data_IF_692523723494
#
_entry.id   IF_692523723494
#
_cell.length_a   1.000
_cell.length_b   1.000
_cell.length_c   1.000
_cell.angle_alpha   90.00
_cell.angle_beta   90.00
_cell.angle_gamma   90.00
#
_symmetry.space_group_name_H-M   'P 1'
#
loop_
_entity.id
_entity.type
_entity.pdbx_description
1 polymer ?
#
# COMPACT_ATOMS: atom_id res chain seq x y z
N UNK A 1 -5.73 7.37 -12.77
CA UNK A 1 -5.74 6.16 -11.51
C UNK A 1 -6.58 6.33 -10.13
N UNK A 2 -6.70 7.49 -8.97
CA UNK A 2 -7.25 7.42 -8.50
C UNK A 2 -7.37 9.31 -7.77
N UNK A 3 -8.66 9.29 -7.78
CA UNK A 3 -9.16 11.03 -7.46
C UNK A 3 -9.98 10.77 -6.04
N UNK A 4 -10.34 11.81 -5.31
CA UNK A 4 -10.57 12.49 -4.19
C UNK A 4 -11.29 13.60 -4.63
N UNK A 5 -12.48 13.93 -4.22
CA UNK A 5 -13.05 14.98 -4.44
C UNK A 5 -13.77 15.40 -2.81
N UNK A 6 -13.25 16.49 -2.23
CA UNK A 6 -14.07 16.98 -1.22
C UNK A 6 -14.02 15.88 0.10
N UNK A 7 -12.68 15.10 -0.28
CA UNK A 7 -12.77 13.64 1.29
C UNK A 7 -13.04 14.66 2.74
N UNK A 8 -13.87 14.06 2.91
CA UNK A 8 -13.38 14.53 4.98
C UNK A 8 -14.13 13.31 5.64
N UNK A 9 -13.44 12.84 6.58
CA UNK A 9 -13.21 12.23 7.70
C UNK A 9 -13.56 12.72 9.03
N UNK A 10 -14.75 12.45 9.90
CA UNK A 10 -15.04 12.91 11.03
C UNK A 10 -15.19 11.48 12.35
N UNK A 11 -14.63 12.02 12.70
CA UNK A 11 -14.66 10.93 14.46
C UNK A 11 -15.17 11.84 15.39
N UNK A 12 -16.35 11.67 15.69
CA UNK A 12 -17.27 12.60 16.71
C UNK A 12 -17.05 13.93 16.05
N UNK A 13 -16.33 14.83 17.36
CA UNK A 13 -16.16 16.34 16.92
C UNK A 13 -14.92 16.56 16.12
N UNK A 14 -13.90 15.75 15.88
CA UNK A 14 -12.71 16.03 15.14
C UNK A 14 -12.69 15.32 13.85
N UNK A 15 -12.20 16.10 12.86
CA UNK A 15 -12.11 16.27 11.40
C UNK A 15 -10.50 15.92 11.08
N UNK A 16 -10.55 14.32 11.12
CA UNK A 16 -9.28 13.84 10.86
C UNK A 16 -8.52 13.83 9.29
N UNK A 17 -9.88 14.03 8.55
CA UNK A 17 -9.97 14.39 7.24
C UNK A 17 -10.67 15.50 6.89
N UNK A 18 -10.22 17.02 6.34
CA UNK A 18 -11.06 18.12 6.44
C UNK A 18 -10.93 18.58 4.63
N UNK A 19 -11.79 18.08 3.87
CA UNK A 19 -11.80 18.35 2.45
C UNK A 19 -10.39 18.29 1.71
N UNK A 20 -10.59 17.06 1.70
CA UNK A 20 -9.45 17.22 0.78
C UNK A 20 -9.97 16.27 -0.65
N UNK A 21 -8.91 17.04 -1.71
CA UNK A 21 -8.81 16.73 -3.12
C UNK A 21 -7.69 16.83 -3.58
N UNK A 22 -7.54 15.45 -4.25
CA UNK A 22 -6.34 15.35 -4.98
C UNK A 22 -6.63 14.26 -6.24
N UNK A 23 -5.72 14.29 -6.83
CA UNK A 23 -5.60 13.20 -7.85
C UNK A 23 -4.02 12.67 -8.35
N UNK A 24 -4.01 10.90 -8.39
CA UNK A 24 -2.91 10.30 -8.71
C UNK A 24 -2.82 10.22 -9.62
N UNK A 25 -1.59 10.08 -10.61
CA UNK A 25 -1.72 9.94 -11.90
C UNK A 25 -1.08 8.08 -11.98
N UNK A 26 -1.43 7.94 -13.19
CA UNK A 26 -1.05 6.27 -13.50
C UNK A 26 0.21 6.36 -13.48
N UNK A 27 1.38 4.97 -12.92
CA UNK A 27 2.96 4.90 -13.21
C UNK A 27 3.76 5.47 -12.57
N UNK A 28 3.00 6.70 -11.59
CA UNK A 28 3.37 7.26 -10.33
C UNK A 28 4.14 6.92 -9.07
N UNK A 29 5.05 7.26 -8.58
CA UNK A 29 5.24 6.82 -6.88
C UNK A 29 5.33 8.30 -6.53
N UNK A 30 3.74 8.38 -6.06
CA UNK A 30 3.30 9.62 -4.87
C UNK A 30 3.65 9.37 -3.54
N UNK A 31 4.47 10.07 -3.11
CA UNK A 31 4.53 10.71 -1.73
C UNK A 31 3.81 11.57 -1.05
N UNK A 32 3.09 10.83 0.45
CA UNK A 32 1.92 11.46 1.29
C UNK A 32 2.81 11.71 2.30
N UNK A 33 3.18 13.37 2.81
CA UNK A 33 3.99 13.51 4.01
C UNK A 33 3.06 14.43 4.98
N UNK A 34 3.79 14.63 6.04
CA UNK A 34 2.98 15.42 7.04
C UNK A 34 3.28 15.09 8.58
N UNK A 35 2.91 15.73 9.63
CA UNK A 35 3.22 15.82 10.74
C UNK A 35 2.37 14.79 11.44
N UNK A 36 3.08 14.30 12.64
CA UNK A 36 2.14 13.29 13.59
C UNK A 36 0.37 14.23 13.66
N UNK A 37 -0.50 13.19 13.26
CA UNK A 37 -1.83 13.48 13.32
C UNK A 37 -2.41 14.44 12.33
N UNK A 38 -1.46 14.76 11.23
CA UNK A 38 -2.07 15.32 10.08
C UNK A 38 -3.37 14.54 9.05
N UNK A 39 -3.50 13.60 9.89
CA UNK A 39 -4.58 13.18 9.40
C UNK A 39 -3.92 11.78 7.58
N UNK A 40 -2.99 11.39 7.49
CA UNK A 40 -2.26 10.58 6.56
C UNK A 40 -2.87 9.36 6.76
N UNK A 41 -2.85 8.25 7.83
CA UNK A 41 -3.49 7.09 8.23
C UNK A 41 -4.77 7.05 7.83
N UNK A 42 -5.36 8.10 8.46
CA UNK A 42 -7.27 7.99 8.00
C UNK A 42 -7.32 8.54 6.66
N UNK A 43 -6.56 9.08 5.99
CA UNK A 43 -6.85 9.39 4.52
C UNK A 43 -6.39 7.95 3.73
N UNK A 44 -5.18 7.28 4.00
CA UNK A 44 -5.27 5.36 3.67
C UNK A 44 -6.23 4.77 4.27
N UNK A 45 -6.93 4.58 4.94
CA UNK A 45 -8.03 4.07 5.79
C UNK A 45 -9.02 4.65 4.50
N UNK A 46 -9.79 5.26 4.85
CA UNK A 46 -10.38 5.61 3.47
C UNK A 46 -10.45 5.14 2.36
N UNK A 47 -9.34 5.66 1.91
CA UNK A 47 -9.20 5.01 0.41
C UNK A 47 -9.09 3.53 0.15
N UNK A 48 -8.63 2.67 1.19
CA UNK A 48 -8.77 1.06 1.60
C UNK A 48 -9.39 0.92 1.86
N UNK A 49 -10.88 1.63 1.84
CA UNK A 49 -12.26 1.40 2.83
C UNK A 49 -12.19 0.74 3.35
N UNK A 50 -11.05 0.99 5.05
CA UNK A 50 -11.00 0.71 6.33
C UNK A 50 -12.02 1.29 6.85
N UNK A 51 -12.18 2.91 6.59
CA UNK A 51 -13.34 3.40 7.00
C UNK A 51 -14.12 4.28 5.44
N UNK A 52 -15.33 4.57 6.24
CA UNK A 52 -15.87 5.19 4.99
C UNK A 52 -16.40 6.63 5.29
N UNK A 53 -15.77 7.39 4.52
CA UNK A 53 -15.68 8.76 4.55
C UNK A 53 -16.98 9.35 5.08
N UNK A 54 -16.74 10.46 5.39
CA UNK A 54 -18.54 11.08 5.97
C UNK A 54 -18.99 12.38 4.85
N UNK A 55 -18.26 12.89 4.29
CA UNK A 55 -18.57 13.21 2.87
C UNK A 55 -17.47 13.20 2.21
N UNK A 56 -17.83 13.29 0.45
CA UNK A 56 -17.12 13.47 -0.47
C UNK A 56 -16.86 12.53 -1.12
N UNK A 57 -16.17 11.84 -2.12
CA UNK A 57 -16.20 10.85 -3.05
C UNK A 57 -14.51 10.55 -4.01
N UNK A 58 -14.77 9.23 -3.35
CA UNK A 58 -13.53 8.48 -4.28
C UNK A 58 -13.65 7.55 -5.46
N UNK A 59 -12.62 7.85 -6.44
CA UNK A 59 -12.94 7.28 -7.76
C UNK A 59 -11.71 6.31 -7.84
N UNK A 60 -11.65 5.05 -8.36
CA UNK A 60 -10.66 4.12 -8.79
C UNK A 60 -10.87 4.09 -10.34
N UNK A 61 -9.88 4.49 -11.40
CA UNK A 61 -10.49 4.17 -12.84
C UNK A 61 -11.86 5.09 -13.39
N UNK A 62 -12.14 5.98 -12.56
CA UNK A 62 -13.44 6.59 -13.06
C UNK A 62 -14.72 5.63 -12.32
N UNK A 63 -14.66 4.96 -11.79
CA UNK A 63 -15.54 4.16 -11.15
C UNK A 63 -15.50 4.57 -9.25
N UNK A 64 -16.54 4.65 -8.57
CA UNK A 64 -16.60 5.33 -7.33
C UNK A 64 -16.49 3.96 -6.29
N UNK A 65 -15.37 4.49 -5.27
CA UNK A 65 -15.38 3.33 -4.51
C UNK A 65 -15.53 3.57 -3.02
N UNK A 66 -15.83 4.70 -2.78
CA UNK A 66 -16.22 5.30 -1.25
C UNK A 66 -17.54 4.40 -0.49
N UNK A 67 -17.13 3.76 0.67
CA UNK A 67 -17.72 3.06 1.10
C UNK A 67 -18.28 1.59 0.42
N UNK A 68 -17.00 1.30 -0.11
CA UNK A 68 -17.30 -0.12 -0.61
C UNK A 68 -15.97 -0.77 0.32
N UNK A 69 -16.18 -1.82 0.73
CA UNK A 69 -15.49 -3.05 1.78
C UNK A 69 -14.00 -2.97 1.29
N UNK A 70 -13.20 -3.40 1.93
CA UNK A 70 -11.68 -3.70 1.81
C UNK A 70 -11.73 -4.83 0.37
N UNK A 71 -12.15 -5.87 0.76
CA UNK A 71 -11.87 -6.55 -0.64
C UNK A 71 -12.56 -6.45 -1.67
N UNK A 72 -13.49 -5.75 -1.69
CA UNK A 72 -14.06 -4.91 -2.90
C UNK A 72 -13.32 -3.91 -3.98
N UNK A 73 -12.23 -3.60 -2.85
CA UNK A 73 -11.43 -2.51 -3.34
C UNK A 73 -10.45 -3.15 -3.32
N UNK A 74 -9.93 -4.22 -3.09
CA UNK A 74 -8.51 -4.91 -3.49
C UNK A 74 -9.08 -5.47 -4.54
N UNK A 75 -10.20 -6.72 -5.16
CA UNK A 75 -10.35 -7.49 -6.47
C UNK A 75 -10.40 -5.92 -7.26
N UNK A 76 -10.38 -4.52 -7.60
CA UNK A 76 -10.48 -3.65 -8.45
C UNK A 76 -9.17 -3.41 -8.36
N UNK A 77 -7.96 -4.00 -7.70
CA UNK A 77 -6.80 -3.72 -8.46
C UNK A 77 -6.15 -2.59 -7.22
N UNK A 78 -6.57 -2.20 -6.26
CA UNK A 78 -6.21 -1.62 -5.64
C UNK A 78 -5.63 -2.06 -4.15
N UNK A 79 -4.21 -2.48 -3.82
CA UNK A 79 -4.15 -2.96 -2.41
C UNK A 79 -3.27 -2.28 -1.59
N UNK A 80 -3.38 -2.79 -0.53
CA UNK A 80 -2.72 -1.86 0.88
C UNK A 80 -1.65 -2.94 1.36
N UNK A 81 -0.41 -2.11 2.17
CA UNK A 81 0.50 -3.00 2.79
C UNK A 81 -0.21 -2.30 4.25
N UNK A 82 0.27 -3.46 5.40
CA UNK A 82 0.10 -2.58 6.74
C UNK A 82 1.53 -1.93 7.02
N UNK A 83 1.61 -1.52 8.12
CA UNK A 83 2.65 -0.51 8.73
C UNK A 83 3.27 -1.60 9.85
N UNK A 84 2.67 -2.62 10.09
CA UNK A 84 3.05 -3.82 10.73
C UNK A 84 2.61 -5.39 10.18
N UNK A 85 3.33 -5.80 9.44
CA UNK A 85 3.29 -7.23 8.70
C UNK A 85 3.10 -8.05 9.41
N UNK A 86 1.73 -8.39 9.44
CA UNK A 86 1.24 -9.29 9.91
C UNK A 86 0.89 -11.33 9.17
N UNK A 87 2.06 -11.70 8.91
CA UNK A 87 1.95 -13.02 8.34
C UNK A 87 1.75 -14.00 9.40
N UNK A 88 0.89 -15.30 8.93
CA UNK A 88 0.39 -16.53 9.34
C UNK A 88 2.29 -16.98 9.80
N UNK A 89 2.11 -17.15 10.62
CA UNK A 89 3.90 -17.08 11.51
C UNK A 89 4.19 -18.88 11.36
N UNK A 90 3.59 -19.67 11.72
CA UNK A 90 3.28 -20.65 11.22
C UNK A 90 3.20 -21.64 9.81
N UNK A 91 2.72 -21.34 8.75
CA UNK A 91 2.78 -21.01 7.96
C UNK A 91 4.06 -20.68 6.94
N UNK A 92 4.58 -21.56 6.01
CA UNK A 92 5.59 -20.88 5.19
C UNK A 92 5.65 -19.62 4.13
N UNK A 93 6.71 -19.09 4.16
CA UNK A 93 6.96 -17.96 3.62
C UNK A 93 5.73 -18.48 2.06
N UNK A 94 5.96 -19.39 1.48
CA UNK A 94 4.90 -19.68 -0.05
C UNK A 94 4.13 -20.25 0.66
N UNK A 95 3.30 -21.03 1.07
CA UNK A 95 1.86 -20.55 1.48
C UNK A 95 0.94 -19.40 1.88
N UNK A 96 1.86 -18.50 2.33
CA UNK A 96 1.61 -17.02 3.24
C UNK A 96 1.73 -16.20 1.86
N UNK A 97 2.12 -16.13 1.12
CA UNK A 97 1.66 -16.11 -0.46
C UNK A 97 0.73 -16.23 -1.30
N UNK A 98 0.47 -18.14 -1.31
CA UNK A 98 -0.72 -18.78 -1.64
C UNK A 98 -2.02 -18.47 -1.19
N UNK A 99 -2.31 -17.31 -0.64
CA UNK A 99 -3.71 -17.01 0.43
C UNK A 99 -3.66 -15.67 -0.49
N UNK A 100 -2.90 -15.44 -1.18
CA UNK A 100 -3.95 -13.97 -1.38
C UNK A 100 -4.10 -13.88 -3.09
N UNK A 101 -4.52 -14.73 -4.04
CA UNK A 101 -4.82 -15.02 -5.11
C UNK A 101 -6.12 -14.65 -5.26
N UNK A 102 -6.70 -14.02 -5.52
CA UNK A 102 -8.26 -13.77 -6.10
C UNK A 102 -9.21 -15.19 -6.69
N UNK A 103 -10.38 -15.63 -6.62
CA UNK A 103 -11.19 -16.46 -6.97
C UNK A 103 -10.50 -17.95 -7.36
N UNK A 104 -9.94 -18.19 -6.09
CA UNK A 104 -9.51 -19.98 -5.66
C UNK A 104 -10.68 -20.69 -6.13
N UNK A 105 -10.84 -21.34 -7.22
CA UNK A 105 -11.27 -22.57 -7.31
C UNK A 105 -11.68 -23.50 -6.36
N UNK A 106 -10.59 -23.89 -5.73
CA UNK A 106 -10.49 -24.91 -4.36
C UNK A 106 -11.02 -24.60 -3.25
N UNK A 107 -11.23 -23.41 -3.34
CA UNK A 107 -12.46 -22.84 -1.83
C UNK A 107 -13.56 -23.19 -2.25
N UNK A 108 -14.22 -23.67 -3.51
CA UNK A 108 -15.66 -24.09 -3.80
C UNK A 108 -15.25 -25.80 -3.09
N UNK A 109 -16.15 -25.82 -2.58
CA UNK A 109 -16.41 -27.29 -1.75
C UNK A 109 -16.59 -27.99 -3.35
N UNK A 110 -17.17 -27.74 -3.62
CA UNK A 110 -17.96 -28.63 -5.23
C UNK A 110 -16.96 -29.11 -6.26
N UNK A 111 -15.96 -27.80 -6.36
CA UNK A 111 -15.37 -27.60 -7.29
C UNK A 111 -13.88 -28.64 -7.06
N UNK A 112 -13.70 -28.99 -5.98
CA UNK A 112 -12.74 -30.07 -6.09
C UNK A 112 -13.40 -31.66 -5.91
N UNK A 113 -14.21 -31.43 -5.90
CA UNK A 113 -15.63 -33.39 -6.26
C UNK A 113 -15.29 -33.41 -7.50
N UNK A 114 -15.96 -32.14 -8.42
CA UNK A 114 -16.76 -32.12 -10.05
C UNK A 114 -15.87 -32.16 -11.02
N UNK A 115 -14.57 -31.11 -10.38
CA UNK A 115 -13.44 -30.67 -11.52
C UNK A 115 -12.16 -30.98 -10.70
N UNK A 116 -11.38 -32.21 -10.29
CA UNK A 116 -10.19 -31.86 -9.36
C UNK A 116 -9.07 -31.51 -10.20
N UNK A 117 -8.93 -31.87 -11.37
CA UNK A 117 -7.77 -31.62 -12.56
C UNK A 117 -7.89 -30.42 -12.84
N UNK A 118 -8.84 -29.41 -12.99
CA UNK A 118 -9.03 -28.11 -13.22
C UNK A 118 -8.35 -27.34 -11.52
N UNK A 119 -9.05 -27.97 -10.50
CA UNK A 119 -8.36 -27.30 -9.44
C UNK A 119 -6.74 -27.67 -9.09
N UNK A 120 -6.18 -28.62 -9.20
CA UNK A 120 -4.52 -28.81 -9.21
C UNK A 120 -4.10 -28.14 -10.75
N UNK A 121 -4.98 -28.03 -11.90
CA UNK A 121 -3.98 -27.14 -12.42
C UNK A 121 -4.02 -25.49 -12.28
N UNK A 122 -4.72 -24.83 -11.44
CA UNK A 122 -5.03 -24.10 -10.58
C UNK A 122 -3.84 -23.92 -9.48
N UNK A 123 -3.79 -24.54 -8.93
CA UNK A 123 -3.07 -24.60 -7.56
C UNK A 123 -1.41 -24.82 -8.27
N UNK A 124 -1.42 -24.99 -9.00
CA UNK A 124 0.40 -25.19 -9.72
C UNK A 124 0.89 -24.21 -10.33
N UNK A 125 -0.65 -23.05 -10.65
CA UNK A 125 -0.21 -21.42 -11.73
C UNK A 125 -0.03 -20.73 -10.07
N UNK A 126 -0.76 -21.26 -8.99
CA UNK A 126 -0.54 -20.23 -8.18
C UNK A 126 0.66 -20.12 -7.42
N UNK A 127 0.79 -21.60 -7.00
CA UNK A 127 2.59 -21.82 -6.78
C UNK A 127 3.50 -21.68 -7.81
N UNK A 128 3.36 -21.46 -8.94
CA UNK A 128 4.22 -21.02 -10.20
C UNK A 128 4.85 -19.22 -9.71
N UNK A 129 3.77 -18.76 -9.66
CA UNK A 129 3.50 -17.50 -9.29
C UNK A 129 3.96 -16.93 -8.26
N UNK A 130 3.32 -17.79 -7.07
CA UNK A 130 4.03 -17.53 -5.70
C UNK A 130 5.45 -17.29 -5.33
N UNK A 131 6.01 -18.38 -5.71
CA UNK A 131 7.69 -18.72 -6.24
C UNK A 131 8.29 -17.03 -7.15
N UNK A 132 7.58 -17.05 -8.36
CA UNK A 132 8.05 -15.91 -8.92
C UNK A 132 8.06 -14.65 -8.09
N UNK A 133 7.33 -14.44 -7.15
CA UNK A 133 7.39 -13.09 -6.51
C UNK A 133 7.90 -13.28 -5.49
N UNK A 134 7.98 -14.20 -4.85
CA UNK A 134 9.02 -14.65 -3.74
C UNK A 134 10.55 -14.62 -4.41
N UNK A 135 10.83 -14.81 -5.20
CA UNK A 135 12.14 -14.53 -6.13
C UNK A 135 12.71 -13.57 -6.41
N UNK A 136 11.21 -12.87 -6.93
CA UNK A 136 11.48 -11.13 -7.29
C UNK A 136 12.10 -10.48 -5.71
N UNK A 137 11.35 -10.50 -4.71
CA UNK A 137 11.45 -9.85 -3.09
C UNK A 137 12.77 -10.07 -2.73
N UNK A 138 13.72 -11.43 -3.40
CA UNK A 138 14.75 -12.49 -2.90
C UNK A 138 14.93 -13.39 -1.43
N UNK A 139 13.46 -13.75 -1.33
CA UNK A 139 13.01 -15.01 -0.54
C UNK A 139 12.96 -15.86 -0.56
N UNK A 140 13.52 -16.57 -1.95
CA UNK A 140 13.86 -17.75 -2.98
C UNK A 140 14.22 -18.97 -1.40
N UNK A 141 15.04 -18.59 -1.16
CA UNK A 141 16.03 -19.56 0.33
C UNK A 141 14.72 -19.76 1.09
N UNK A 142 14.09 -19.12 1.74
CA UNK A 142 13.70 -18.96 2.78
C UNK A 142 11.61 -19.65 2.85
N UNK A 143 11.42 -20.03 1.14
CA UNK A 143 10.46 -20.20 0.47
C UNK A 143 9.58 -21.21 1.66
N UNK A 144 9.95 -22.41 1.60
CA UNK A 144 9.55 -23.41 2.24
C UNK A 144 9.83 -23.17 3.55
N UNK A 145 10.42 -22.55 4.49
CA UNK A 145 10.80 -22.11 5.90
C UNK A 145 9.28 -21.21 6.51
N UNK A 146 8.68 -21.64 7.75
CA UNK A 146 7.87 -20.73 8.61
C UNK A 146 8.16 -19.43 8.37
N UNK A 147 7.12 -18.45 8.68
CA UNK A 147 7.42 -17.24 8.29
C UNK A 147 7.88 -16.72 9.67
N UNK A 148 7.53 -17.19 10.77
CA UNK A 148 8.01 -16.68 12.39
C UNK A 148 9.37 -16.32 12.31
N UNK A 149 10.22 -16.98 11.34
CA UNK A 149 11.73 -17.01 11.19
C UNK A 149 12.11 -15.72 10.81
N UNK A 150 11.79 -15.26 9.82
CA UNK A 150 11.64 -13.77 9.00
C UNK A 150 12.29 -12.62 10.04
N UNK A 151 13.04 -12.07 9.85
CA UNK A 151 13.50 -10.46 10.64
C UNK A 151 12.42 -9.20 10.06
N UNK A 152 11.93 -8.65 10.45
CA UNK A 152 11.38 -7.15 10.02
C UNK A 152 11.44 -6.73 8.97
N UNK A 153 12.15 -6.50 8.01
CA UNK A 153 11.90 -6.42 6.90
C UNK A 153 11.82 -7.86 6.29
N UNK A 154 12.51 -8.36 6.26
CA UNK A 154 11.82 -9.58 5.26
C UNK A 154 10.60 -10.03 5.54
N UNK A 155 9.74 -9.53 6.38
CA UNK A 155 7.84 -9.77 6.79
C UNK A 155 7.72 -8.83 5.78
N UNK A 156 8.48 -8.05 5.75
CA UNK A 156 7.44 -6.22 4.44
C UNK A 156 7.41 -6.99 3.43
N UNK A 157 9.26 -7.71 3.12
CA UNK A 157 9.54 -8.21 1.72
C UNK A 157 8.00 -9.29 1.11
N UNK A 158 7.53 -10.28 2.63
CA UNK A 158 6.95 -11.07 2.24
C UNK A 158 5.16 -10.46 1.91
N UNK A 159 5.02 -9.55 2.41
CA UNK A 159 3.64 -8.58 2.35
C UNK A 159 3.63 -8.13 1.09
N UNK A 160 4.87 -7.58 0.58
CA UNK A 160 5.00 -6.74 -0.82
C UNK A 160 4.29 -8.18 -1.64
N UNK A 161 5.34 -9.50 -1.51
CA UNK A 161 5.11 -10.41 -2.20
C UNK A 161 3.89 -11.14 -2.40
N UNK A 162 2.79 -10.76 -0.97
CA UNK A 162 1.41 -11.27 -0.78
C UNK A 162 0.65 -10.39 -1.94
N UNK A 163 0.59 -9.17 -1.76
CA UNK A 163 -0.20 -7.62 -2.53
C UNK A 163 0.38 -8.53 -4.22
N UNK A 164 1.45 -8.68 -4.77
CA UNK A 164 1.74 -8.63 -5.70
C UNK A 164 1.27 -10.01 -6.77
N UNK A 165 0.83 -10.67 -5.74
CA UNK A 165 0.13 -12.58 -6.61
C UNK A 165 -1.13 -11.54 -7.28
N UNK A 166 -1.65 -10.73 -6.44
CA UNK A 166 -3.09 -10.30 -6.74
C UNK A 166 -3.31 -9.21 -8.11
N UNK A 167 -2.04 -9.09 -8.72
CA UNK A 167 -1.32 -8.21 -9.62
C UNK A 167 -2.34 -6.27 -9.52
N UNK A 168 -1.84 -6.11 -8.52
CA UNK A 168 -2.30 -4.60 -8.14
C UNK A 168 -2.30 -3.54 -8.80
N UNK A 169 -2.92 -2.87 -9.81
CA UNK A 169 -2.72 -1.44 -10.50
C UNK A 169 -2.26 -0.33 -9.30
N UNK A 170 -2.45 -0.38 -8.40
CA UNK A 170 -2.30 0.63 -7.19
C UNK A 170 -1.99 0.02 -6.24
N UNK A 171 -0.56 0.52 -5.72
CA UNK A 171 -0.10 0.12 -4.02
C UNK A 171 -0.36 1.23 -2.99
N UNK A 172 -1.32 0.39 -1.77
CA UNK A 172 -0.65 1.49 -0.65
C UNK A 172 0.36 1.66 0.12
N UNK A 173 1.52 1.70 0.26
CA UNK A 173 2.53 1.82 1.08
C UNK A 173 2.46 2.82 2.84
N UNK A 174 2.71 1.57 3.87
CA UNK A 174 2.25 2.85 4.95
C UNK A 174 3.87 2.44 5.75
N UNK A 175 4.85 3.04 5.70
CA UNK A 175 5.92 3.69 6.72
C UNK A 175 7.11 2.18 5.77
N UNK A 176 7.31 1.69 4.76
CA UNK A 176 7.68 0.52 4.46
C UNK A 176 9.37 0.44 4.66
N UNK A 177 10.12 2.02 5.35
CA UNK A 177 11.37 2.18 5.52
C UNK A 177 11.12 1.52 7.43
N UNK A 178 10.01 1.86 8.00
CA UNK A 178 10.29 2.02 9.09
C UNK A 178 11.01 1.10 9.97
N UNK A 179 11.51 0.76 10.69
CA UNK A 179 12.60 -0.09 11.30
C UNK A 179 13.04 -1.76 10.52
N UNK A 180 13.32 -1.17 9.47
CA UNK A 180 14.54 -1.47 8.56
C UNK A 180 15.89 -1.09 8.26
N UNK A 181 16.83 -2.38 8.54
CA UNK A 181 18.25 -1.60 7.72
C UNK A 181 18.40 -1.17 6.77
N UNK A 182 19.23 -0.50 6.69
CA UNK A 182 20.22 0.42 5.20
C UNK A 182 19.84 -0.58 4.31
N UNK A 183 20.79 -1.67 4.10
CA UNK A 183 20.77 -2.27 2.94
C UNK A 183 18.87 -3.00 2.55
N UNK A 184 18.55 -3.58 3.17
CA UNK A 184 17.20 -4.57 3.06
C UNK A 184 16.17 -3.01 2.41
N UNK A 185 16.18 -1.95 3.05
CA UNK A 185 15.69 -0.65 2.59
C UNK A 185 16.33 0.05 1.11
N UNK A 186 17.35 0.16 0.67
CA UNK A 186 17.63 -0.41 -0.66
C UNK A 186 16.95 -1.21 -1.52
N UNK A 187 16.81 -2.90 -0.84
CA UNK A 187 16.14 -3.62 -1.89
C UNK A 187 14.84 -3.44 -2.10
N UNK A 188 13.94 -2.76 -1.06
CA UNK A 188 12.68 -2.51 -1.04
C UNK A 188 12.67 -1.30 -1.91
N UNK A 189 13.18 -0.22 -1.82
CA UNK A 189 13.42 0.74 -3.09
C UNK A 189 13.85 -0.03 -4.60
N UNK A 190 14.21 -0.48 -4.47
CA UNK A 190 14.60 -1.58 -5.80
C UNK A 190 13.21 -1.86 -6.42
N UNK A 191 12.56 -2.54 -5.45
CA UNK A 191 11.60 -3.64 -5.87
C UNK A 191 10.38 -2.42 -6.22
N UNK A 192 10.45 -1.43 -5.41
CA UNK A 192 9.43 -0.64 -5.74
C UNK A 192 9.74 0.25 -7.10
N UNK A 193 10.52 0.43 -7.08
CA UNK A 193 10.89 1.04 -8.73
C UNK A 193 11.08 0.45 -9.78
N UNK A 194 11.24 -0.64 -9.60
CA UNK A 194 11.29 -2.08 -10.53
C UNK A 194 9.90 -1.88 -10.77
N UNK A 195 8.83 -2.14 -9.90
CA UNK A 195 7.17 -2.69 -10.05
C UNK A 195 6.70 -1.48 -10.81
N UNK A 196 7.15 0.23 -10.39
CA UNK A 196 6.60 1.18 -11.44
C UNK A 196 7.10 1.10 -12.58
N UNK A 197 7.98 0.72 -13.14
CA UNK A 197 8.46 0.62 -14.61
C UNK A 197 7.69 -0.61 -15.20
N UNK A 198 6.84 -1.35 -14.63
CA UNK A 198 6.37 -2.34 -14.98
C UNK A 198 4.77 -1.44 -15.08
N UNK A 199 4.33 -0.58 -15.00
CA UNK A 199 3.13 0.37 -14.69
C UNK A 199 2.47 0.15 -13.87
N UNK A 200 2.96 0.07 -12.00
CA UNK A 200 2.29 -0.29 -11.25
C UNK A 200 2.58 1.22 -10.17
N UNK A 201 1.62 1.72 -9.99
CA UNK A 201 1.42 2.94 -9.22
C UNK A 201 1.14 3.01 -8.14
N UNK A 202 2.10 3.63 -7.14
CA UNK A 202 2.08 4.10 -5.43
C UNK A 202 1.88 4.73 -5.24
N UNK A 203 1.10 4.74 -3.80
CA UNK A 203 1.07 5.98 -2.83
C UNK A 203 1.71 5.81 -2.04
N UNK A 204 3.08 6.13 -1.01
CA UNK A 204 3.45 6.28 0.15
C UNK A 204 3.37 7.11 0.96
N UNK A 205 2.90 6.49 2.11
CA UNK A 205 3.60 7.85 3.58
C UNK A 205 4.92 7.07 3.60
N UNK A 206 5.38 7.87 4.45
CA UNK A 206 6.61 7.90 4.93
C UNK A 206 7.27 9.34 5.65
N UNK A 207 8.08 8.80 6.90
CA UNK A 207 8.94 9.81 7.69
C UNK A 207 10.14 10.11 7.47
N UNK A 208 11.04 9.14 6.52
CA UNK A 208 11.99 9.30 6.08
C UNK A 208 12.03 10.22 5.08
N UNK A 209 12.58 11.14 5.00
CA UNK A 209 12.33 12.64 4.06
C UNK A 209 13.51 12.30 3.10
N UNK A 210 14.94 11.84 2.96
CA UNK A 210 15.24 11.20 2.48
C UNK A 210 15.16 10.06 1.08
N UNK A 211 14.42 9.46 1.73
CA UNK A 211 13.73 8.36 0.98
C UNK A 211 12.48 8.96 0.18
N UNK A 212 11.68 9.51 0.72
CA UNK A 212 10.51 10.35 0.01
C UNK A 212 11.31 11.60 -1.04
N UNK A 213 12.03 11.88 -1.22
CA UNK A 213 12.44 13.31 -1.85
C UNK A 213 13.57 12.47 -3.13
N UNK A 214 14.16 11.10 -2.80
CA UNK A 214 14.94 10.99 -3.71
C UNK A 214 13.27 9.60 -4.54
N UNK A 215 12.51 9.59 -3.66
CA UNK A 215 11.60 8.10 -4.38
C UNK A 215 10.46 8.84 -5.50
N UNK A 216 10.24 9.81 -4.77
CA UNK A 216 8.79 9.93 -4.74
C UNK A 216 8.10 11.73 -5.52
N UNK A 217 7.85 11.13 -6.40
CA UNK A 217 6.99 12.37 -7.46
C UNK A 217 5.98 12.21 -8.03
N UNK A 218 4.94 12.98 -7.97
CA UNK A 218 4.86 14.27 -6.79
C UNK A 218 4.50 13.76 -5.21
N UNK A 219 5.11 14.98 -4.60
CA UNK A 219 4.96 14.41 -3.35
C UNK A 219 3.73 15.42 -2.82
N UNK A 220 2.87 14.87 -1.92
CA UNK A 220 1.59 15.56 -1.05
C UNK A 220 2.22 15.71 0.35
N UNK A 221 1.49 16.70 0.96
CA UNK A 221 1.71 17.18 2.44
C UNK A 221 0.37 17.45 2.50
N UNK A 222 0.28 16.90 3.96
CA UNK A 222 -0.87 17.44 4.84
C UNK A 222 -0.92 17.75 6.12
N UNK A 223 -1.27 18.62 6.50
CA UNK A 223 -1.39 19.18 8.39
C UNK A 223 -2.73 19.40 8.21
N UNK A 224 -3.08 18.67 9.75
CA UNK A 224 -4.61 19.01 9.98
C UNK A 224 -5.32 18.79 9.46
N UNK A 225 -5.44 17.59 9.06
CA UNK A 225 -6.84 16.84 7.81
C UNK A 225 -6.64 17.81 6.66
N UNK A 226 -5.98 18.91 6.32
CA UNK A 226 -6.24 18.96 5.15
C UNK A 226 -4.46 18.89 4.01
N UNK A 227 -4.81 18.63 2.88
CA UNK A 227 -3.85 18.67 1.63
C UNK A 227 -3.19 20.60 1.60
N UNK A 228 -1.84 20.81 2.29
CA UNK A 228 -1.46 21.40 1.88
C UNK A 228 -0.91 22.17 0.51
N UNK A 229 -0.37 21.15 -0.09
CA UNK A 229 0.39 21.43 -1.38
C UNK A 229 0.46 19.89 -2.12
N UNK A 230 0.47 20.06 -2.84
CA UNK A 230 1.40 18.85 -4.26
C UNK A 230 2.70 19.53 -5.01
N UNK A 231 3.73 18.89 -5.28
CA UNK A 231 4.56 19.63 -6.22
C UNK A 231 5.89 18.58 -6.10
N UNK A 232 6.60 19.22 -6.45
CA UNK A 232 8.34 18.52 -6.68
C UNK A 232 8.65 18.62 -5.64
N UNK A 233 10.52 17.57 -5.01
CA UNK A 233 10.91 17.60 -3.80
C UNK A 233 11.50 18.94 -3.39
N UNK A 234 11.88 19.49 -4.65
CA UNK A 234 12.25 21.34 -4.42
C UNK A 234 10.93 22.09 -4.09
N UNK A 235 10.05 22.08 -5.14
CA UNK A 235 8.87 22.89 -4.41
C UNK A 235 8.14 22.96 -2.96
N UNK A 236 8.03 21.40 -2.65
CA UNK A 236 7.57 21.20 -1.27
C UNK A 236 8.66 21.99 -0.20
N UNK A 237 10.23 21.51 -0.20
CA UNK A 237 11.04 21.94 0.38
C UNK A 237 11.07 23.22 1.36
N UNK A 238 10.49 24.40 -0.19
CA UNK A 238 10.67 26.01 -0.24
C UNK A 238 9.17 26.52 0.26
N UNK A 239 8.05 25.48 0.53
CA UNK A 239 6.85 25.88 0.78
C UNK A 239 6.61 26.58 1.98
N UNK A 240 6.70 27.74 2.61
CA UNK A 240 6.57 28.40 3.87
C UNK A 240 5.23 27.15 4.58
N UNK A 241 4.49 27.15 3.91
CA UNK A 241 3.22 26.73 4.96
C UNK A 241 3.53 25.32 5.14
N UNK A 242 4.58 24.69 4.54
CA UNK A 242 5.04 22.97 4.61
C UNK A 242 6.12 23.31 5.81
N UNK A 243 6.93 24.18 5.70
CA UNK A 243 7.99 24.86 7.04
C UNK A 243 7.02 25.19 8.43
N UNK A 244 6.47 25.81 8.14
CA UNK A 244 5.64 26.12 9.31
C UNK A 244 5.00 25.09 10.32
N UNK A 245 3.87 23.83 9.16
CA UNK A 245 3.65 22.35 9.32
C UNK A 245 4.64 21.90 10.04
N UNK A 246 5.90 21.56 9.71
CA UNK A 246 6.90 21.04 10.70
C UNK A 246 7.10 21.80 11.85
N UNK A 247 7.40 22.92 11.96
CA UNK A 247 8.61 23.59 12.80
C UNK A 247 6.99 24.40 14.00
N UNK A 248 5.80 24.32 13.40
CA UNK A 248 5.03 24.89 14.40
C UNK A 248 3.98 23.79 15.21
N UNK A 249 4.54 22.45 14.90
CA UNK A 249 4.05 21.64 15.82
C UNK A 249 5.00 20.93 17.02
N UNK A 250 6.44 21.84 16.86
CA UNK A 250 7.26 21.53 17.91
C UNK A 250 6.83 22.44 19.04
N UNK A 251 6.06 23.81 19.03
CA UNK A 251 5.89 24.87 19.94
C UNK A 251 4.47 25.02 20.80
N UNK A 252 4.10 23.54 20.66
CA UNK A 252 2.55 23.82 21.21
C UNK A 252 2.84 21.86 22.52
#
# INVERSE_FOLDING_TARGET
MLSAQSLTKSFGGNRAVDDVSFTLKDETITGLIGPNGAGKTTLFNCVAGLHAPSSGELRLEGERIDGLAPDRIFARGLARTFQIPRPFPDMTVLENVMLAPLDQQGERFWANWLMPARVAAQERAVIAQARHWIDFVGLSHLADQPARILSGGQRKLLELARVLVAKPRLILLDEPGAGVNPALLETIVERIVALNRQGVTFLIIEHNMDLVMSLCRPIMVMAQGKLLTTGTAEEVSRDPRVIDAYLGGAIA
#
